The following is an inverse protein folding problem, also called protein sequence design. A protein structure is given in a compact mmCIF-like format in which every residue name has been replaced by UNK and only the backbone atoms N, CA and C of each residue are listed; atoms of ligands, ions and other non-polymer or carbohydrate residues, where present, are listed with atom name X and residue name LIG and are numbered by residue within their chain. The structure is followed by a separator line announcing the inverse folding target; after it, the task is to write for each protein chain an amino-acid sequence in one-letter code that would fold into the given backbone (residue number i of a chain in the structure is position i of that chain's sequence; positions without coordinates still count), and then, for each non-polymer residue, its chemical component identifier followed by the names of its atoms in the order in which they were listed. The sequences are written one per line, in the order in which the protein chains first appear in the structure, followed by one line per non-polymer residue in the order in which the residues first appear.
data_IF_091045526658
#
_entry.id   IF_091045526658
#
_cell.length_a   1.000
_cell.length_b   1.000
_cell.length_c   1.000
_cell.angle_alpha   90.00
_cell.angle_beta   90.00
_cell.angle_gamma   90.00
#
_symmetry.space_group_name_H-M   'P 1'
#
loop_
_entity.id
_entity.type
_entity.pdbx_description
1 polymer ?
#
# COMPACT_ATOMS: atom_id res chain seq x y z
N UNK A 1 -7.31 -3.24 -7.56
CA UNK A 1 -7.86 -1.73 -7.04
C UNK A 1 -8.18 -1.72 -5.63
N UNK A 2 -6.87 -1.05 -5.02
CA UNK A 2 -7.32 -2.13 -3.31
C UNK A 2 -8.31 -1.07 -2.68
N UNK A 3 -8.52 -2.11 -1.62
CA UNK A 3 -9.87 -1.82 -0.42
C UNK A 3 -9.42 -1.05 0.20
N UNK A 4 -8.01 -0.76 0.73
CA UNK A 4 -7.17 0.37 1.66
C UNK A 4 -7.89 1.85 1.55
N UNK A 5 -8.27 2.66 0.44
CA UNK A 5 -8.01 4.33 0.49
C UNK A 5 -9.46 4.35 0.43
N UNK A 6 -10.61 3.46 0.46
CA UNK A 6 -11.81 3.71 1.17
C UNK A 6 -12.09 4.71 2.11
N UNK A 7 -11.31 4.23 3.74
CA UNK A 7 -11.13 4.97 5.15
C UNK A 7 -11.10 5.98 4.84
N UNK A 8 -9.76 6.54 4.12
CA UNK A 8 -9.21 7.64 4.20
C UNK A 8 -9.89 8.62 2.97
N UNK A 9 -10.42 8.34 2.25
CA UNK A 9 -11.15 9.25 1.74
C UNK A 9 -12.75 9.28 2.20
N UNK A 10 -13.35 8.91 3.31
CA UNK A 10 -14.62 9.16 3.56
C UNK A 10 -14.89 8.96 5.13
N UNK A 11 -13.22 10.04 6.25
CA UNK A 11 -13.06 10.09 7.38
C UNK A 11 -14.75 10.95 7.80
N UNK A 12 -14.73 12.00 6.89
CA UNK A 12 -15.90 12.82 7.35
C UNK A 12 -17.50 11.91 8.24
N UNK A 13 -17.51 10.35 7.39
CA UNK A 13 -18.39 9.29 7.81
C UNK A 13 -18.41 9.11 9.33
N UNK A 14 -17.29 9.60 9.91
CA UNK A 14 -16.94 8.99 11.26
C UNK A 14 -17.22 9.99 12.24
N UNK A 15 -17.16 11.19 11.89
CA UNK A 15 -17.39 12.30 12.23
C UNK A 15 -18.92 12.21 12.56
N UNK A 16 -19.32 11.97 11.39
CA UNK A 16 -21.51 11.86 11.71
C UNK A 16 -21.54 11.04 12.40
N UNK A 17 -20.78 9.70 12.60
CA UNK A 17 -21.52 8.50 13.30
C UNK A 17 -21.11 8.90 14.81
N UNK A 18 -19.97 9.49 15.19
CA UNK A 18 -19.43 9.77 16.64
C UNK A 18 -20.19 10.95 17.17
N UNK A 19 -20.93 11.81 16.04
CA UNK A 19 -21.43 13.20 16.69
C UNK A 19 -20.63 14.17 17.40
N UNK A 20 -18.97 13.93 17.29
CA UNK A 20 -18.18 14.72 17.95
C UNK A 20 -17.27 15.71 16.55
N UNK A 21 -17.20 16.98 16.62
CA UNK A 21 -16.48 17.43 16.00
C UNK A 21 -14.95 17.06 15.73
N UNK A 22 -14.49 16.68 15.01
CA UNK A 22 -12.97 16.34 15.23
C UNK A 22 -12.52 15.46 16.16
N UNK A 23 -12.65 14.19 15.92
CA UNK A 23 -12.47 13.26 17.18
C UNK A 23 -10.80 13.42 16.52
N UNK A 24 -9.30 13.33 17.79
CA UNK A 24 -8.41 13.51 17.68
C UNK A 24 -7.98 12.10 16.29
N UNK A 25 -8.15 11.03 16.40
CA UNK A 25 -7.96 9.39 15.47
C UNK A 25 -8.57 10.23 14.23
N UNK A 26 -9.32 11.11 13.56
CA UNK A 26 -9.58 11.36 12.80
C UNK A 26 -8.74 12.39 12.09
N UNK A 27 -8.66 13.84 12.52
CA UNK A 27 -7.16 14.27 12.50
C UNK A 27 -5.97 13.46 11.74
N UNK A 28 -5.88 12.45 13.13
CA UNK A 28 -4.36 11.71 12.41
C UNK A 28 -4.77 11.27 11.16
N UNK A 29 -5.72 10.33 10.72
CA UNK A 29 -6.03 9.71 9.63
C UNK A 29 -6.40 10.58 8.20
N UNK A 30 -6.68 11.86 8.37
CA UNK A 30 -6.54 12.99 7.53
C UNK A 30 -5.02 13.55 7.41
N UNK A 31 -4.23 13.26 8.25
CA UNK A 31 -2.82 14.07 8.03
C UNK A 31 -1.85 12.52 7.56
N UNK A 32 -2.49 11.47 7.55
CA UNK A 32 -2.21 10.15 6.99
C UNK A 32 -2.18 10.32 5.68
N UNK A 33 -3.37 10.74 5.10
CA UNK A 33 -4.30 10.83 3.49
C UNK A 33 -3.10 11.64 3.06
N UNK A 34 -2.84 12.94 3.93
CA UNK A 34 -1.45 13.92 3.37
C UNK A 34 -0.66 13.76 2.96
N UNK A 35 -0.01 12.59 3.86
CA UNK A 35 1.19 11.87 3.66
C UNK A 35 0.91 11.05 1.87
N UNK A 36 -0.06 9.79 2.10
CA UNK A 36 -0.40 9.66 1.23
C UNK A 36 -0.68 9.87 0.00
N UNK A 37 -1.16 11.42 -0.38
CA UNK A 37 -0.85 11.88 -1.13
C UNK A 37 0.37 13.00 -1.82
N UNK A 38 1.05 13.21 -0.53
CA UNK A 38 2.32 13.76 -1.06
C UNK A 38 3.70 12.59 -1.20
N UNK A 39 3.80 11.69 -0.70
CA UNK A 39 4.87 10.57 -1.48
C UNK A 39 4.78 9.57 -1.52
N UNK A 40 3.59 8.56 -1.41
CA UNK A 40 3.01 7.33 -1.49
C UNK A 40 2.35 7.24 -3.56
N UNK A 41 2.47 8.47 -3.99
CA UNK A 41 2.34 8.33 -5.80
C UNK A 41 3.85 8.01 -6.26
N UNK A 42 3.21 8.47 -7.41
CA UNK A 42 4.31 8.35 -8.63
C UNK A 42 5.09 9.62 -8.42
N UNK A 43 4.59 10.78 -7.76
CA UNK A 43 4.84 12.47 -7.71
C UNK A 43 5.25 12.77 -6.70
N UNK A 44 6.86 13.14 -6.37
CA UNK A 44 6.81 13.77 -4.93
C UNK A 44 6.54 14.93 -4.61
N UNK A 45 5.53 15.63 -3.56
CA UNK A 45 5.46 16.75 -3.26
C UNK A 45 6.24 17.65 -2.80
N UNK A 46 6.07 18.82 -2.61
CA UNK A 46 7.92 19.74 -1.91
C UNK A 46 7.19 19.72 -0.35
N UNK A 47 6.62 19.76 0.11
CA UNK A 47 5.78 19.86 1.90
C UNK A 47 5.69 18.33 1.85
N UNK A 48 5.99 17.54 1.53
CA UNK A 48 5.84 15.99 2.31
C UNK A 48 6.73 15.86 3.48
N UNK A 49 7.74 16.28 3.83
CA UNK A 49 8.20 16.61 4.99
C UNK A 49 7.34 16.94 6.30
N UNK A 50 6.66 18.07 5.91
CA UNK A 50 5.81 18.80 6.83
C UNK A 50 4.77 18.10 7.20
N UNK A 51 3.65 17.30 6.31
CA UNK A 51 2.75 16.70 6.46
C UNK A 51 3.07 14.95 6.89
N UNK A 52 4.24 14.99 7.02
CA UNK A 52 5.01 13.52 7.65
C UNK A 52 4.94 14.01 9.33
N UNK A 53 5.49 15.27 9.80
CA UNK A 53 5.63 16.11 10.82
C UNK A 53 4.26 16.37 11.47
N UNK A 54 3.54 17.10 10.86
CA UNK A 54 2.27 16.98 11.03
C UNK A 54 1.46 15.73 11.62
N UNK A 55 1.59 14.39 11.01
CA UNK A 55 1.05 13.17 10.99
C UNK A 55 1.39 12.55 12.45
N UNK A 56 2.86 12.84 12.54
CA UNK A 56 3.76 12.27 13.91
C UNK A 56 2.65 12.93 14.88
N UNK A 57 2.70 14.09 14.76
CA UNK A 57 2.45 15.10 15.88
C UNK A 57 1.06 14.98 16.58
N UNK A 58 -0.26 14.38 15.25
CA UNK A 58 -1.11 14.24 15.46
C UNK A 58 -1.33 12.70 16.18
N UNK A 59 -0.62 11.97 15.35
CA UNK A 59 -0.55 10.40 15.89
C UNK A 59 -0.47 10.10 17.42
N UNK A 60 0.65 10.63 17.93
CA UNK A 60 1.29 10.98 19.10
C UNK A 60 0.27 11.46 20.04
N UNK A 61 -0.89 12.24 19.95
CA UNK A 61 -1.98 12.54 20.72
C UNK A 61 -2.70 11.53 20.97
N UNK A 62 -2.98 10.47 20.15
CA UNK A 62 -3.84 9.24 20.48
C UNK A 62 -3.63 8.53 21.32
N UNK A 63 -2.41 8.46 21.69
CA UNK A 63 -1.32 7.54 23.09
C UNK A 63 -1.62 6.03 22.85
N UNK A 64 -1.12 5.81 21.26
CA UNK A 64 -0.98 4.32 21.01
C UNK A 64 0.31 4.39 20.61
N UNK A 65 0.51 3.16 20.49
CA UNK A 65 2.08 2.31 20.28
C UNK A 65 2.29 2.87 18.52
N UNK A 66 3.53 2.83 18.79
CA UNK A 66 4.32 3.37 17.53
C UNK A 66 4.59 1.97 16.92
N UNK A 67 4.38 1.39 15.99
CA UNK A 67 4.78 0.05 15.36
C UNK A 67 5.75 0.26 14.02
N UNK A 68 6.43 -0.91 13.77
CA UNK A 68 7.41 -0.54 12.98
C UNK A 68 7.49 -0.06 11.76
N UNK A 69 6.14 -0.34 11.44
CA UNK A 69 5.53 0.89 10.06
C UNK A 69 5.31 2.33 10.32
N UNK A 70 5.20 2.48 11.23
CA UNK A 70 5.10 4.29 12.02
C UNK A 70 5.84 4.96 11.83
N UNK A 71 7.18 4.11 12.49
CA UNK A 71 8.44 4.17 12.89
C UNK A 71 9.00 4.35 11.14
N UNK A 72 8.94 3.67 10.23
CA UNK A 72 9.40 4.21 9.24
C UNK A 72 8.31 5.32 8.46
N UNK A 73 8.00 5.72 8.40
CA UNK A 73 6.96 6.70 8.24
C UNK A 73 7.83 7.99 9.14
N UNK A 74 7.74 8.04 10.54
CA UNK A 74 8.24 8.98 10.81
C UNK A 74 9.94 9.43 10.34
N UNK A 75 10.87 8.54 10.30
CA UNK A 75 11.88 8.54 10.44
C UNK A 75 12.82 8.85 9.61
N UNK A 76 12.09 7.09 8.59
CA UNK A 76 12.55 6.54 7.33
C UNK A 76 12.29 7.51 5.74
N UNK A 77 11.25 7.47 5.74
CA UNK A 77 10.54 8.18 4.48
C UNK A 77 10.97 9.61 4.01
N UNK A 78 11.51 10.37 5.06
CA UNK A 78 11.47 11.37 4.62
C UNK A 78 13.54 11.72 3.75
N UNK A 79 13.86 11.15 4.61
CA UNK A 79 15.42 10.57 4.46
C UNK A 79 15.54 9.75 2.63
N UNK A 80 14.79 8.81 2.28
CA UNK A 80 14.79 7.84 1.67
C UNK A 80 14.28 9.40 0.30
N UNK A 81 13.25 9.95 0.19
CA UNK A 81 12.60 10.68 -0.67
C UNK A 81 13.51 11.82 -0.92
N UNK A 82 14.76 12.17 0.33
CA UNK A 82 15.53 13.26 -0.03
C UNK A 82 16.70 12.60 -0.94
N UNK A 83 17.42 11.53 -0.42
CA UNK A 83 18.22 10.72 -1.33
C UNK A 83 17.80 10.53 -2.84
N UNK A 84 16.62 9.63 -2.78
CA UNK A 84 16.19 9.35 -4.02
C UNK A 84 15.51 10.64 -5.26
N UNK A 85 15.44 11.58 -4.30
CA UNK A 85 14.51 13.18 -5.61
C UNK A 85 13.39 12.04 -5.90
N UNK A 86 12.40 11.07 -5.57
CA UNK A 86 11.38 10.30 -5.97
C UNK A 86 10.43 10.00 -4.98
N UNK A 87 9.01 9.79 -5.42
CA UNK A 87 8.11 9.01 -4.50
C UNK A 87 8.05 7.52 -4.74
N UNK A 88 7.67 6.87 -3.42
CA UNK A 88 7.61 6.07 -2.82
C UNK A 88 6.61 5.05 -4.11
N UNK A 89 5.97 5.23 -4.89
CA UNK A 89 5.47 4.52 -5.83
C UNK A 89 5.79 3.92 -6.68
N UNK A 90 7.14 4.25 -7.31
CA UNK A 90 8.57 3.84 -7.81
C UNK A 90 8.54 3.05 -7.78
N UNK A 91 8.64 2.58 -6.29
CA UNK A 91 9.62 1.33 -5.82
C UNK A 91 8.17 0.28 -4.97
N UNK A 92 7.17 0.64 -5.31
CA UNK A 92 5.75 -0.17 -5.10
C UNK A 92 5.83 -1.39 -5.57
N UNK A 93 5.58 -2.53 -4.14
CA UNK A 93 5.56 -3.84 -4.62
C UNK A 93 4.11 -4.08 -5.45
N UNK A 94 3.10 -3.08 -5.89
CA UNK A 94 1.98 -3.39 -6.28
C UNK A 94 1.93 -4.00 -7.82
N UNK A 95 2.84 -3.49 -8.66
CA UNK A 95 3.18 -4.16 -10.20
C UNK A 95 3.31 -5.08 -9.67
N UNK A 96 4.21 -6.09 -8.99
CA UNK A 96 4.59 -7.52 -8.70
C UNK A 96 3.01 -7.98 -8.19
N UNK A 97 2.31 -7.77 -7.33
CA UNK A 97 1.03 -8.04 -7.05
C UNK A 97 -0.07 -7.94 -7.91
N UNK A 98 0.00 -7.29 -9.04
CA UNK A 98 -1.28 -6.81 -9.80
C UNK A 98 -0.74 -8.59 -10.60
N UNK A 99 0.18 -8.53 -10.93
CA UNK A 99 1.19 -9.70 -12.09
C UNK A 99 0.61 -11.25 -10.99
N UNK A 100 0.96 -11.22 -10.00
CA UNK A 100 0.64 -12.50 -8.95
C UNK A 100 -1.11 -12.54 -9.21
N UNK A 101 -1.92 -11.53 -8.76
CA UNK A 101 -3.40 -11.91 -9.01
C UNK A 101 -3.47 -11.71 -10.18
N UNK A 102 -2.94 -11.81 -11.41
CA UNK A 102 -3.48 -12.00 -12.99
C UNK A 102 -3.00 -13.02 -13.45
N UNK A 103 -1.87 -13.68 -12.88
CA UNK A 103 -1.13 -15.31 -12.86
C UNK A 103 -2.10 -16.11 -12.29
N UNK A 104 -2.55 -16.10 -11.33
CA UNK A 104 -3.63 -17.05 -10.92
C UNK A 104 -4.22 -17.59 -11.27
N UNK A 105 -5.66 -16.61 -12.37
CA UNK A 105 -6.18 -17.14 -12.91
C UNK A 105 -5.95 -18.05 -14.25
N UNK A 106 -4.39 -18.08 -14.82
CA UNK A 106 -3.42 -18.96 -15.52
C UNK A 106 -3.35 -20.46 -14.66
N UNK A 107 -2.52 -20.07 -13.60
CA UNK A 107 -2.08 -21.15 -12.48
C UNK A 107 -3.69 -21.95 -12.76
N UNK A 108 -4.69 -21.33 -12.23
CA UNK A 108 -6.17 -22.65 -12.01
C UNK A 108 -6.32 -23.77 -12.72
N UNK A 109 -5.40 -23.52 -14.00
CA UNK A 109 -5.88 -24.16 -15.09
C UNK A 109 -4.87 -25.36 -15.54
N UNK A 110 -3.83 -24.93 -14.50
CA UNK A 110 -2.57 -25.85 -14.52
C UNK A 110 -2.27 -26.56 -12.98
N UNK A 111 -2.72 -26.03 -11.78
CA UNK A 111 -2.83 -26.31 -10.45
C UNK A 111 -3.06 -27.89 -10.32
N UNK A 112 -1.69 -28.34 -9.74
CA UNK A 112 -1.72 -29.94 -9.06
C UNK A 112 -2.40 -30.06 -8.08
N UNK A 113 -3.02 -31.38 -7.73
CA UNK A 113 -3.61 -31.57 -6.32
C UNK A 113 -2.05 -32.62 -6.28
N UNK A 114 -2.52 -33.02 -4.78
CA UNK A 114 -1.26 -34.39 -3.95
C UNK A 114 -1.39 -35.32 -4.79
N UNK A 115 -2.51 -35.21 -5.71
CA UNK A 115 -2.49 -36.93 -6.25
C UNK A 115 -1.31 -36.60 -7.23
N UNK A 116 -0.98 -35.64 -8.19
CA UNK A 116 -0.60 -35.39 -8.90
C UNK A 116 1.16 -34.57 -8.90
N UNK A 117 1.31 -34.91 -7.67
CA UNK A 117 2.82 -33.67 -7.11
C UNK A 117 3.46 -33.74 -8.25
N UNK A 118 3.85 -34.80 -8.32
CA UNK A 118 4.89 -35.34 -9.36
C UNK A 118 5.28 -34.85 -10.77
N UNK A 119 3.91 -34.08 -11.07
CA UNK A 119 3.86 -33.25 -12.61
C UNK A 119 3.90 -31.92 -12.17
N UNK A 120 4.45 -31.22 -10.82
CA UNK A 120 4.06 -29.77 -10.75
C UNK A 120 5.23 -28.84 -11.44
N UNK A 121 6.25 -29.59 -11.93
CA UNK A 121 7.24 -28.96 -12.76
C UNK A 121 6.71 -28.92 -14.40
N UNK A 122 6.42 -29.81 -15.07
CA UNK A 122 5.74 -29.63 -16.30
C UNK A 122 4.56 -28.66 -16.14
N UNK A 123 3.67 -28.81 -15.16
CA UNK A 123 2.31 -27.95 -15.36
C UNK A 123 2.70 -26.02 -14.76
N UNK A 124 3.61 -25.85 -14.42
CA UNK A 124 4.53 -24.82 -13.82
C UNK A 124 5.11 -24.28 -14.94
N UNK A 125 5.98 -25.07 -16.11
CA UNK A 125 6.66 -24.91 -17.43
C UNK A 125 5.11 -24.03 -18.05
N UNK A 126 4.09 -24.66 -18.31
CA UNK A 126 3.82 -24.73 -19.17
C UNK A 126 2.36 -23.94 -18.82
N UNK A 127 2.18 -23.40 -17.83
CA UNK A 127 1.41 -22.31 -17.08
C UNK A 127 2.22 -20.76 -17.67
N UNK A 128 3.29 -20.80 -17.09
CA UNK A 128 4.12 -20.18 -17.57
C UNK A 128 4.45 -19.22 -18.70
N UNK A 129 4.57 -20.78 -19.94
CA UNK A 129 4.43 -20.51 -21.21
C UNK A 129 3.03 -20.04 -21.72
N UNK A 130 2.45 -20.60 -21.17
CA UNK A 130 0.86 -19.70 -22.26
C UNK A 130 0.68 -18.10 -20.95
N UNK A 131 0.67 -18.10 -19.85
CA UNK A 131 1.06 -16.68 -19.48
C UNK A 131 1.67 -15.92 -20.26
N UNK A 132 3.05 -16.43 -20.65
CA UNK A 132 3.83 -15.81 -21.69
C UNK A 132 3.39 -15.36 -22.78
N UNK A 133 2.60 -16.27 -23.57
CA UNK A 133 2.34 -15.67 -24.75
C UNK A 133 0.79 -15.32 -24.47
N UNK A 134 0.28 -14.38 -23.63
CA UNK A 134 -0.68 -13.65 -23.86
C UNK A 134 -0.24 -12.22 -23.88
N UNK A 135 1.08 -12.36 -23.24
CA UNK A 135 1.19 -10.72 -22.70
C UNK A 135 2.52 -10.60 -23.24
N UNK A 136 3.13 -11.09 -24.26
CA UNK A 136 3.87 -10.64 -25.05
C UNK A 136 3.30 -10.23 -26.43
#
# INVERSE_FOLDING_TARGET
MGMTKKLLQHTNLLIDKLHRPYPEFVIALNDFNAIVNSCFGKTLKGNYKQVISNFKESFCKLNIIITPKLHSIFFHISDFCEENKLALGIWSEQASESVHANFKKTWAKYAVTEVNKDKYGQQLLKAIQDYACKHI
#
